data_IF_545495423186
#
_entry.id   IF_545495423186
#
_cell.length_a   1.000
_cell.length_b   1.000
_cell.length_c   1.000
_cell.angle_alpha   90.00
_cell.angle_beta   90.00
_cell.angle_gamma   90.00
#
_symmetry.space_group_name_H-M   'P 1'
#
loop_
_entity.id
_entity.type
_entity.pdbx_description
1 polymer ?
#
# COMPACT_ATOMS: atom_id res chain seq x y z
N UNK A 1 -3.80 -13.54 41.45
CA UNK A 1 -2.97 -13.98 40.49
C UNK A 1 -4.24 -13.49 39.62
N UNK A 2 -4.32 -12.75 39.02
CA UNK A 2 -5.16 -12.63 37.55
C UNK A 2 -4.68 -13.04 36.47
N UNK A 3 -4.42 -13.39 36.17
CA UNK A 3 -3.85 -13.99 34.35
C UNK A 3 -4.69 -13.93 33.41
N UNK A 4 -4.72 -12.15 33.47
CA UNK A 4 -5.45 -11.40 32.25
C UNK A 4 -5.82 -12.39 30.30
N UNK A 5 -6.95 -12.08 30.61
CA UNK A 5 -7.45 -12.43 29.47
C UNK A 5 -6.96 -12.01 28.57
N UNK A 6 -6.55 -12.40 27.51
CA UNK A 6 -5.68 -11.94 26.26
C UNK A 6 -7.15 -11.98 25.24
N UNK A 7 -8.13 -11.06 24.88
CA UNK A 7 -9.34 -10.80 24.26
C UNK A 7 -8.72 -11.91 23.06
N UNK A 8 -9.74 -12.70 22.64
CA UNK A 8 -10.55 -13.10 21.49
C UNK A 8 -10.43 -11.99 20.13
N UNK A 9 -10.87 -11.12 20.97
CA UNK A 9 -11.19 -9.63 20.04
C UNK A 9 -10.04 -9.29 19.32
N UNK A 10 -8.37 -9.76 19.34
CA UNK A 10 -7.43 -8.95 18.77
C UNK A 10 -7.60 -9.99 17.34
N UNK A 11 -7.99 -10.88 16.85
CA UNK A 11 -8.22 -11.60 16.04
C UNK A 11 -8.31 -10.93 14.18
N UNK A 12 -7.53 -10.82 13.73
CA UNK A 12 -7.87 -10.14 12.22
C UNK A 12 -9.18 -10.69 11.23
N UNK A 13 -10.24 -10.02 11.39
CA UNK A 13 -11.17 -10.58 10.72
C UNK A 13 -11.04 -9.71 9.24
N UNK A 14 -12.08 -9.53 8.61
CA UNK A 14 -12.20 -8.78 7.40
C UNK A 14 -12.11 -7.47 7.51
N UNK A 15 -12.15 -6.72 8.55
CA UNK A 15 -11.87 -5.39 8.76
C UNK A 15 -10.22 -5.37 9.10
N UNK A 16 -9.94 -6.22 9.90
CA UNK A 16 -8.27 -5.86 10.31
C UNK A 16 -7.53 -6.18 9.44
N UNK A 17 -7.49 -6.93 8.12
CA UNK A 17 -7.26 -7.26 6.26
C UNK A 17 -7.04 -5.91 5.96
N UNK A 18 -8.32 -5.45 5.74
CA UNK A 18 -8.30 -3.82 5.25
C UNK A 18 -7.24 -3.05 6.11
N UNK A 19 -7.42 -2.79 7.52
CA UNK A 19 -6.69 -1.71 8.41
C UNK A 19 -5.21 -2.47 7.87
N UNK A 20 -4.47 -3.32 7.63
CA UNK A 20 -3.12 -4.10 7.24
C UNK A 20 -2.88 -3.60 5.97
N UNK A 21 -3.58 -3.79 5.24
CA UNK A 21 -3.73 -3.21 3.81
C UNK A 21 -3.49 -1.78 3.49
N UNK A 22 -4.48 -1.14 4.76
CA UNK A 22 -4.56 0.45 4.88
C UNK A 22 -3.11 0.95 4.95
N UNK A 23 -2.43 -0.32 6.19
CA UNK A 23 -0.50 0.57 6.36
C UNK A 23 0.32 0.02 5.95
N UNK A 24 0.38 -1.15 4.57
CA UNK A 24 0.87 -1.32 3.23
C UNK A 24 0.61 -0.15 2.33
N UNK A 25 0.01 0.99 2.08
CA UNK A 25 -0.64 1.52 1.39
C UNK A 25 0.39 2.90 1.91
N UNK A 26 -0.14 3.40 3.33
CA UNK A 26 0.31 4.51 4.19
C UNK A 26 1.63 4.53 3.90
N UNK A 27 2.49 3.58 4.04
CA UNK A 27 3.56 2.92 4.26
C UNK A 27 4.46 3.46 2.73
N UNK A 28 3.62 3.34 1.74
CA UNK A 28 3.96 3.01 0.03
C UNK A 28 4.51 1.99 -0.74
N UNK A 29 4.42 0.65 0.61
CA UNK A 29 5.00 -0.72 0.03
C UNK A 29 4.31 -1.07 -1.15
N UNK A 30 2.52 -0.93 -1.25
CA UNK A 30 1.79 -1.45 -2.08
C UNK A 30 2.16 -0.51 -3.82
N UNK A 31 2.93 0.89 -3.44
CA UNK A 31 2.97 1.77 -4.36
C UNK A 31 4.39 1.31 -5.26
N UNK A 32 5.37 0.98 -4.23
CA UNK A 32 7.16 0.50 -4.81
C UNK A 32 6.26 -0.77 -5.31
N UNK A 33 5.69 -1.51 -4.73
CA UNK A 33 5.46 -3.29 -5.37
C UNK A 33 4.63 -3.58 -6.85
N UNK A 34 4.19 -2.55 -6.69
CA UNK A 34 3.25 -2.13 -8.17
C UNK A 34 4.29 -1.90 -9.21
N UNK A 35 5.30 -0.86 -8.58
CA UNK A 35 6.76 0.08 -9.92
C UNK A 35 7.44 -1.10 -9.96
N UNK A 36 7.75 -1.90 -9.25
CA UNK A 36 8.87 -3.16 -9.77
C UNK A 36 8.08 -4.29 -10.78
N UNK A 37 6.71 -3.98 -10.67
CA UNK A 37 5.74 -5.02 -11.49
C UNK A 37 5.87 -6.34 -10.52
N UNK A 38 5.65 -6.40 -9.54
CA UNK A 38 6.02 -7.49 -8.23
C UNK A 38 4.82 -8.93 -8.86
N UNK A 39 4.88 -9.76 -10.01
CA UNK A 39 3.63 -10.89 -10.23
C UNK A 39 3.28 -11.68 -9.14
N UNK A 40 4.27 -11.93 -7.81
CA UNK A 40 3.95 -12.57 -6.58
C UNK A 40 2.94 -11.99 -6.05
N UNK A 41 1.98 -13.42 -5.41
CA UNK A 41 1.51 -12.84 -4.23
C UNK A 41 1.33 -12.03 -3.22
N UNK A 42 0.76 -11.11 -2.53
CA UNK A 42 0.78 -10.87 -1.64
C UNK A 42 0.48 -10.84 -0.35
N UNK A 43 1.20 -11.75 0.29
CA UNK A 43 0.58 -12.58 1.97
C UNK A 43 0.35 -11.92 2.26
N UNK A 44 -0.51 -11.60 3.79
CA UNK A 44 -0.75 -10.77 5.25
C UNK A 44 -0.77 -12.02 6.00
N UNK A 45 0.51 -12.42 6.37
CA UNK A 45 0.42 -12.95 7.95
C UNK A 45 -0.59 -13.59 8.86
N UNK A 46 -1.50 -14.19 9.21
CA UNK A 46 -2.75 -14.44 10.50
C UNK A 46 -1.85 -14.75 11.30
N UNK A 47 -2.64 -14.47 12.73
CA UNK A 47 -2.16 -14.63 14.10
C UNK A 47 -3.18 -16.17 14.13
N UNK A 48 -2.60 -17.75 13.56
CA UNK A 48 -3.69 -18.73 14.28
C UNK A 48 -3.53 -18.77 16.03
N UNK A 49 -5.22 -19.78 16.03
CA UNK A 49 -5.27 -19.80 17.27
C UNK A 49 -4.26 -21.01 17.96
N UNK A 50 -4.03 -20.51 19.33
CA UNK A 50 -2.54 -21.65 19.67
C UNK A 50 -3.63 -22.81 20.51
N UNK A 51 -2.75 -24.07 20.42
CA UNK A 51 -3.50 -25.60 20.92
C UNK A 51 -4.89 -25.21 22.37
N UNK A 52 -4.65 -24.64 23.33
CA UNK A 52 -5.31 -24.77 24.37
C UNK A 52 -6.60 -23.77 24.13
N UNK A 53 -6.55 -22.38 23.49
CA UNK A 53 -7.49 -21.87 22.58
C UNK A 53 -8.14 -22.29 21.79
N UNK A 54 -7.94 -23.46 20.66
CA UNK A 54 -8.83 -24.33 20.03
C UNK A 54 -9.47 -25.25 21.13
N UNK A 55 -8.85 -25.43 22.34
CA UNK A 55 -9.72 -26.43 23.01
C UNK A 55 -11.07 -25.08 23.86
N UNK A 56 -10.88 -24.51 24.12
CA UNK A 56 -11.77 -23.55 25.11
C UNK A 56 -12.61 -22.88 24.42
N UNK A 57 -12.13 -22.62 23.20
CA UNK A 57 -13.01 -21.23 22.25
C UNK A 57 -13.38 -21.82 20.68
N UNK A 58 -13.30 -23.39 20.81
CA UNK A 58 -13.89 -23.68 19.22
C UNK A 58 -14.81 -23.77 18.61
N UNK A 59 -15.84 -22.70 19.02
CA UNK A 59 -17.05 -22.50 18.28
C UNK A 59 -16.34 -21.03 17.82
N UNK A 60 -15.79 -19.83 18.49
CA UNK A 60 -15.48 -18.64 18.13
C UNK A 60 -14.37 -18.88 17.16
N UNK A 61 -13.16 -20.01 17.23
CA UNK A 61 -12.25 -20.43 16.08
C UNK A 61 -13.04 -20.39 14.76
N UNK A 62 -13.91 -21.17 14.63
CA UNK A 62 -15.03 -21.62 13.52
C UNK A 62 -15.98 -20.74 12.93
N UNK A 63 -16.41 -19.77 13.94
CA UNK A 63 -17.07 -18.78 13.46
C UNK A 63 -16.14 -17.51 12.49
N UNK A 64 -15.01 -17.54 13.04
CA UNK A 64 -13.86 -16.52 12.63
C UNK A 64 -13.45 -17.40 11.61
N UNK A 65 -13.60 -18.54 11.16
CA UNK A 65 -12.98 -18.71 10.21
C UNK A 65 -13.73 -18.95 9.06
N UNK A 66 -15.20 -19.21 9.16
CA UNK A 66 -16.62 -18.92 8.13
C UNK A 66 -16.50 -17.36 7.58
N UNK A 67 -16.17 -16.21 9.13
CA UNK A 67 -15.95 -15.15 8.54
C UNK A 67 -15.15 -15.29 7.42
N UNK A 68 -13.68 -15.37 7.40
CA UNK A 68 -12.51 -15.20 6.69
C UNK A 68 -12.84 -15.84 5.18
N UNK A 69 -13.50 -17.56 5.17
CA UNK A 69 -13.88 -17.65 3.87
C UNK A 69 -14.88 -16.90 2.84
N UNK A 70 -15.94 -16.35 3.92
CA UNK A 70 -17.16 -15.64 3.31
C UNK A 70 -16.37 -14.35 2.64
N UNK A 71 -15.65 -13.91 3.12
CA UNK A 71 -15.09 -12.33 3.14
C UNK A 71 -13.95 -12.67 1.60
N UNK A 72 -13.22 -14.22 1.87
CA UNK A 72 -12.30 -14.24 0.60
C UNK A 72 -13.28 -14.45 -0.88
N UNK A 73 -14.19 -14.98 -0.50
CA UNK A 73 -14.88 -15.25 -1.69
C UNK A 73 -15.52 -13.66 -2.10
N UNK A 74 -15.49 -13.04 -1.46
CA UNK A 74 -15.95 -11.71 -2.16
C UNK A 74 -15.23 -10.84 -2.08
N UNK A 75 -13.80 -11.11 -1.86
CA UNK A 75 -12.70 -9.75 -1.95
C UNK A 75 -11.32 -10.14 -2.53
N UNK A 76 -11.62 -11.46 -3.58
CA UNK A 76 -10.66 -11.90 -4.20
C UNK A 76 -9.21 -12.26 -3.67
N UNK A 77 -9.30 -12.76 -2.07
CA UNK A 77 -8.12 -13.32 -1.92
C UNK A 77 -8.30 -14.98 -1.55
N UNK A 78 -7.22 -15.68 -1.42
CA UNK A 78 -7.14 -16.83 -0.82
C UNK A 78 -7.04 -16.88 0.25
N UNK A 79 -7.29 -18.21 1.17
CA UNK A 79 -6.74 -18.87 2.48
C UNK A 79 -5.37 -19.71 2.41
N UNK A 80 -4.56 -19.27 2.62
CA UNK A 80 -3.63 -20.87 3.22
C UNK A 80 -4.00 -20.79 4.52
N UNK A 81 -3.59 -21.93 4.59
CA UNK A 81 -4.17 -22.85 5.71
C UNK A 81 -3.45 -23.74 6.20
N UNK A 82 -2.94 -23.91 7.62
CA UNK A 82 -1.94 -24.98 8.20
C UNK A 82 -3.14 -26.61 8.68
N UNK A 83 -2.60 -27.50 8.24
CA UNK A 83 -2.82 -28.37 8.91
C UNK A 83 -2.50 -28.55 10.91
N UNK A 84 -3.33 -28.94 11.34
CA UNK A 84 -2.71 -29.19 12.89
C UNK A 84 -2.95 -30.22 13.32
N UNK A 85 -2.40 -31.57 13.69
CA UNK A 85 -3.04 -32.38 14.69
C UNK A 85 -3.32 -32.16 15.90
N UNK A 86 -4.56 -32.21 16.50
CA UNK A 86 -4.86 -32.18 18.20
C UNK A 86 -5.37 -33.33 18.36
N UNK A 87 -4.73 -33.82 19.69
CA UNK A 87 -5.08 -34.92 20.58
C UNK A 87 -6.74 -35.33 20.31
N UNK A 88 -7.31 -34.10 20.72
CA UNK A 88 -8.60 -34.27 21.37
C UNK A 88 -9.65 -33.56 20.44
N UNK A 89 -9.09 -32.97 19.22
CA UNK A 89 -10.21 -32.53 18.15
C UNK A 89 -9.89 -32.41 16.22
N UNK A 90 -8.89 -34.12 16.70
CA UNK A 90 -8.22 -34.33 15.60
C UNK A 90 -7.58 -33.44 14.72
N UNK A 91 -7.34 -33.64 13.35
CA UNK A 91 -6.81 -32.63 12.36
C UNK A 91 -7.72 -31.66 11.88
N UNK A 92 -7.17 -30.67 12.22
CA UNK A 92 -7.72 -29.45 11.61
C UNK A 92 -7.20 -28.89 11.08
N UNK A 93 -7.59 -28.07 9.75
CA UNK A 93 -7.28 -26.51 9.36
C UNK A 93 -7.37 -25.48 9.64
N UNK A 94 -6.18 -24.29 10.10
CA UNK A 94 -6.66 -23.23 10.57
C UNK A 94 -5.71 -22.05 9.17
N UNK A 95 -6.66 -21.45 9.09
CA UNK A 95 -5.94 -20.00 8.81
C UNK A 95 -4.53 -19.22 8.95
N UNK A 96 -3.81 -19.27 8.06
CA UNK A 96 -2.63 -18.77 8.66
C UNK A 96 -1.66 -17.64 8.11
N UNK A 97 -2.97 -17.46 7.04
CA UNK A 97 -2.46 -15.69 5.69
C UNK A 97 -3.41 -16.08 4.73
N UNK A 98 -3.79 -14.66 4.35
CA UNK A 98 -4.36 -13.85 3.70
C UNK A 98 -3.49 -13.75 2.32
N UNK A 99 -3.96 -14.36 1.14
CA UNK A 99 -3.06 -14.56 0.20
C UNK A 99 -3.80 -13.93 -1.06
N UNK A 100 -3.46 -12.43 -1.80
CA UNK A 100 -3.92 -11.81 -2.68
C UNK A 100 -3.34 -12.42 -3.76
N UNK A 101 -3.71 -12.32 -5.49
CA UNK A 101 -3.19 -12.88 -6.18
C UNK A 101 -2.19 -11.90 -7.11
N UNK A 102 -2.48 -10.37 -6.95
CA UNK A 102 -1.60 -9.76 -7.26
C UNK A 102 -1.93 -8.24 -6.00
N UNK A 103 -1.34 -7.25 -6.41
CA UNK A 103 -1.00 -5.90 -5.89
C UNK A 103 -2.67 -5.21 -6.14
N UNK A 104 -2.60 -5.33 -7.33
CA UNK A 104 -4.03 -4.64 -7.99
C UNK A 104 -5.43 -5.01 -7.06
N UNK A 105 -5.13 -6.84 -6.80
CA UNK A 105 -6.20 -6.64 -6.09
C UNK A 105 -6.46 -6.42 -4.70
N UNK A 106 -5.38 -6.41 -3.86
CA UNK A 106 -4.93 -5.75 -3.11
C UNK A 106 -5.56 -3.84 -2.41
N UNK A 107 -5.19 -3.17 -4.13
CA UNK A 107 -5.96 -2.02 -3.87
C UNK A 107 -7.13 -1.81 -4.83
N UNK A 108 -7.44 -2.64 -5.02
CA UNK A 108 -8.79 -2.51 -5.34
C UNK A 108 -9.73 -3.16 -4.07
N UNK A 109 -9.25 -3.83 -3.04
CA UNK A 109 -10.29 -4.17 -2.18
C UNK A 109 -9.97 -3.11 -1.06
N UNK A 110 -8.84 -1.62 -0.89
CA UNK A 110 -8.73 -0.70 -0.76
C UNK A 110 -9.56 0.44 -1.54
N UNK A 111 -10.26 0.64 -2.37
CA UNK A 111 -11.05 0.83 -3.35
C UNK A 111 -9.78 2.06 -3.69
N UNK A 112 -8.66 2.37 -3.95
CA UNK A 112 -7.49 2.64 -4.68
C UNK A 112 -6.76 2.64 -5.77
N UNK A 113 -8.02 1.59 -6.85
CA UNK A 113 -6.75 0.93 -7.73
C UNK A 113 -6.68 1.86 -9.17
N UNK A 114 -7.38 2.66 -9.34
CA UNK A 114 -7.61 4.10 -10.18
C UNK A 114 -6.18 4.34 -9.35
N UNK A 115 -6.18 5.33 -8.24
CA UNK A 115 -4.88 6.29 -7.91
C UNK A 115 -3.80 5.35 -8.24
N UNK A 116 -3.57 4.18 -7.96
CA UNK A 116 -2.56 3.30 -7.94
C UNK A 116 -1.99 3.17 -9.12
N UNK A 117 -2.57 3.06 -10.65
CA UNK A 117 -2.54 2.98 -11.74
C UNK A 117 -2.09 4.24 -12.29
N UNK A 118 -3.10 5.26 -12.06
CA UNK A 118 -2.24 6.86 -12.00
C UNK A 118 -1.24 6.98 -12.07
N UNK A 119 -0.75 6.63 -10.51
CA UNK A 119 0.94 6.81 -9.78
C UNK A 119 1.52 6.15 -10.67
N UNK A 120 1.46 4.54 -10.83
CA UNK A 120 2.41 3.89 -11.74
C UNK A 120 3.00 4.37 -13.20
N UNK A 121 1.83 4.76 -13.90
CA UNK A 121 2.13 5.40 -14.88
C UNK A 121 2.75 6.72 -15.13
N UNK A 122 2.37 8.11 -13.88
CA UNK A 122 3.29 9.55 -13.59
C UNK A 122 4.53 8.64 -13.34
N UNK A 123 4.73 7.86 -11.99
CA UNK A 123 6.07 7.01 -11.97
C UNK A 123 7.14 6.92 -12.88
N UNK A 124 6.55 6.48 -13.81
CA UNK A 124 7.27 5.63 -15.45
C UNK A 124 7.55 6.73 -16.10
N UNK A 125 6.79 7.92 -16.10
CA UNK A 125 7.06 8.81 -17.23
C UNK A 125 7.82 10.03 -16.53
N UNK A 126 7.75 9.84 -15.34
CA UNK A 126 8.43 10.95 -14.57
C UNK A 126 10.27 10.54 -14.83
N UNK A 127 10.40 8.93 -14.26
CA UNK A 127 11.53 8.38 -14.16
C UNK A 127 12.46 8.24 -15.79
N UNK A 128 11.51 8.16 -16.56
CA UNK A 128 11.62 7.95 -18.01
C UNK A 128 12.61 9.54 -18.58
N UNK A 129 11.93 10.54 -18.17
CA UNK A 129 12.08 11.97 -18.68
C UNK A 129 12.88 12.64 -17.49
N UNK A 130 13.29 12.22 -15.95
CA UNK A 130 14.42 12.14 -15.09
C UNK A 130 14.60 11.04 -14.38
N UNK A 131 15.24 10.14 -15.02
CA UNK A 131 15.95 9.06 -14.50
C UNK A 131 16.39 9.22 -12.86
N UNK A 132 17.06 10.47 -12.59
CA UNK A 132 17.61 11.01 -11.09
C UNK A 132 16.37 11.29 -10.10
N UNK A 133 15.14 11.02 -10.86
CA UNK A 133 14.56 10.79 -9.61
C UNK A 133 14.04 10.04 -8.76
N UNK A 134 14.18 8.56 -9.53
CA UNK A 134 13.79 7.23 -8.77
C UNK A 134 14.02 7.21 -7.52
N UNK A 135 15.38 7.46 -7.34
CA UNK A 135 15.37 7.08 -6.00
C UNK A 135 14.52 7.92 -4.66
N UNK A 136 14.45 9.56 -5.48
CA UNK A 136 12.93 9.86 -5.05
C UNK A 136 11.84 9.45 -4.91
N UNK A 137 11.29 8.88 -5.46
CA UNK A 137 9.99 8.53 -6.24
C UNK A 137 9.43 7.00 -5.34
N UNK A 138 10.28 6.53 -5.72
CA UNK A 138 10.53 5.22 -4.58
C UNK A 138 10.71 5.43 -2.98
N UNK A 139 11.38 6.31 -2.65
CA UNK A 139 11.21 6.79 -1.17
C UNK A 139 10.29 7.74 -0.73
N UNK A 140 9.87 8.13 -1.70
CA UNK A 140 8.16 9.59 -1.21
C UNK A 140 7.27 9.02 -2.00
N UNK A 141 6.53 7.56 -2.52
CA UNK A 141 5.78 7.37 -3.29
C UNK A 141 4.31 8.26 -2.76
N UNK A 142 3.97 7.79 -1.45
CA UNK A 142 2.46 8.97 -1.74
C UNK A 142 2.99 10.72 -1.70
N UNK A 143 4.16 11.13 -1.51
CA UNK A 143 3.78 12.37 -1.74
C UNK A 143 3.87 12.77 -3.65
N UNK A 144 4.21 11.72 -4.13
CA UNK A 144 3.77 11.98 -5.46
C UNK A 144 2.39 11.82 -5.85
N UNK A 145 2.20 10.60 -4.85
CA UNK A 145 0.13 10.31 -4.91
C UNK A 145 -0.16 11.60 -4.74
N UNK A 146 -0.23 12.50 -3.68
CA UNK A 146 -0.69 13.45 -3.50
C UNK A 146 -0.24 14.53 -4.20
N UNK A 147 0.61 14.58 -4.89
CA UNK A 147 0.48 15.41 -6.58
C UNK A 147 0.02 15.04 -7.65
N UNK A 148 -0.49 13.64 -7.79
CA UNK A 148 -1.17 12.68 -9.15
C UNK A 148 -1.67 14.57 -10.05
N UNK A 149 -2.53 15.20 -9.82
CA UNK A 149 -2.93 16.41 -11.01
C UNK A 149 -2.49 17.77 -10.76
N UNK A 150 -1.19 17.76 -10.23
CA UNK A 150 0.15 18.98 -10.42
C UNK A 150 1.69 18.84 -10.96
N UNK A 151 1.32 17.54 -10.92
CA UNK A 151 2.94 17.24 -10.89
C UNK A 151 3.42 17.62 -12.53
N UNK A 152 2.40 17.81 -13.39
CA UNK A 152 2.95 17.85 -15.15
C UNK A 152 2.99 19.22 -14.81
N UNK A 153 3.21 20.09 -13.89
CA UNK A 153 3.04 21.62 -13.39
C UNK A 153 4.52 21.53 -12.95
N UNK A 154 5.00 20.80 -12.01
CA UNK A 154 6.22 19.96 -11.10
C UNK A 154 7.47 19.74 -12.46
N UNK A 155 7.14 18.81 -13.13
CA UNK A 155 8.02 18.43 -14.41
C UNK A 155 8.45 19.47 -15.63
N UNK A 156 7.11 20.49 -15.25
CA UNK A 156 7.63 21.30 -16.70
C UNK A 156 8.54 22.52 -15.48
N UNK A 157 8.54 22.67 -14.62
CA UNK A 157 9.52 23.42 -13.80
C UNK A 157 11.16 22.74 -13.91
N UNK A 158 10.74 21.69 -13.50
CA UNK A 158 12.15 20.99 -13.55
C UNK A 158 12.80 21.01 -14.94
N UNK A 159 12.18 20.88 -15.46
CA UNK A 159 12.60 20.78 -17.40
C UNK A 159 12.95 22.38 -17.33
N UNK A 160 12.58 23.26 -17.08
CA UNK A 160 12.81 24.54 -17.40
C UNK A 160 14.48 24.72 -16.86
N UNK A 161 14.41 24.87 -15.24
CA UNK A 161 15.83 24.93 -14.52
C UNK A 161 16.97 23.57 -15.24
N UNK A 162 16.58 22.98 -15.59
CA UNK A 162 17.78 21.64 -16.43
C UNK A 162 18.26 22.79 -17.65
N UNK A 163 17.18 23.10 -18.49
CA UNK A 163 17.36 23.97 -19.82
C UNK A 163 18.18 25.41 -19.66
N UNK A 164 17.77 26.19 -18.23
CA UNK A 164 18.86 27.42 -18.29
C UNK A 164 19.53 27.21 -16.73
N UNK A 165 20.49 26.70 -16.55
CA UNK A 165 21.49 26.37 -15.55
C UNK A 165 21.88 27.69 -14.76
N UNK A 166 22.04 29.23 -15.54
CA UNK A 166 22.02 29.92 -14.54
C UNK A 166 20.75 30.87 -14.97
N UNK A 167 19.54 31.47 -14.46
CA UNK A 167 18.46 32.15 -14.93
C UNK A 167 18.58 33.16 -14.93
N UNK A 168 19.28 33.68 -13.75
CA UNK A 168 19.88 35.38 -13.77
C UNK A 168 18.81 36.33 -13.22
N UNK A 169 17.67 35.33 -12.97
CA UNK A 169 16.47 36.09 -13.04
C UNK A 169 15.69 35.60 -11.96
N UNK A 170 14.75 36.66 -11.30
CA UNK A 170 13.43 36.46 -10.24
C UNK A 170 12.70 35.26 -10.69
N UNK A 171 12.28 34.59 -9.72
CA UNK A 171 11.29 33.41 -10.19
C UNK A 171 9.98 34.25 -10.68
N UNK A 172 9.34 35.33 -10.83
CA UNK A 172 8.44 35.89 -11.13
C UNK A 172 8.54 36.19 -13.30
N UNK A 173 10.01 36.03 -13.27
CA UNK A 173 10.51 36.16 -14.67
C UNK A 173 10.67 34.73 -15.33
N UNK A 174 10.05 33.88 -14.85
CA UNK A 174 10.18 32.57 -15.31
C UNK A 174 8.64 32.45 -16.29
N UNK A 175 9.31 32.59 -17.33
CA UNK A 175 8.05 31.87 -19.09
C UNK A 175 7.71 30.81 -18.74
N UNK A 176 6.94 29.57 -17.78
CA UNK A 176 6.57 28.75 -17.89
C UNK A 176 5.22 28.09 -18.19
N UNK A 177 4.79 28.12 -19.49
CA UNK A 177 3.53 27.87 -19.49
C UNK A 177 2.94 26.71 -18.83
N UNK A 178 1.98 27.48 -18.20
CA UNK A 178 0.86 26.38 -17.18
C UNK A 178 1.37 27.09 -15.62
N UNK A 179 2.18 27.45 -15.48
CA UNK A 179 2.92 27.72 -14.06
C UNK A 179 3.24 28.95 -13.65
N UNK A 180 2.38 29.59 -12.81
CA UNK A 180 2.33 30.66 -12.25
C UNK A 180 3.76 30.48 -10.88
N UNK A 181 3.25 32.44 -10.65
CA UNK A 181 4.62 31.92 -9.74
C UNK A 181 4.28 31.50 -8.03
N UNK A 182 2.80 31.32 -8.15
CA UNK A 182 2.22 31.26 -7.01
C UNK A 182 2.76 29.38 -6.79
N UNK A 183 2.17 28.81 -7.98
CA UNK A 183 2.58 27.10 -7.87
C UNK A 183 3.48 27.06 -7.29
N UNK A 184 4.76 27.82 -7.89
CA UNK A 184 6.13 27.48 -7.46
C UNK A 184 6.49 27.59 -6.44
N UNK A 185 6.10 29.05 -5.62
CA UNK A 185 6.38 29.58 -4.40
C UNK A 185 5.61 28.56 -2.99
N UNK A 186 4.94 27.79 -3.50
CA UNK A 186 3.68 26.87 -2.44
C UNK A 186 5.09 25.61 -2.65
N UNK A 187 5.89 25.25 -3.58
CA UNK A 187 6.10 23.63 -3.67
C UNK A 187 7.86 24.16 -3.64
N UNK A 188 8.40 25.01 -3.21
CA UNK A 188 9.73 25.25 -3.22
C UNK A 188 10.54 24.33 -2.52
N UNK A 189 9.67 23.69 -1.25
CA UNK A 189 10.64 22.79 -0.51
C UNK A 189 10.84 21.80 -1.41
N UNK A 190 9.47 21.30 -2.07
CA UNK A 190 9.13 19.94 -2.51
C UNK A 190 10.34 20.02 -4.12
N UNK A 191 10.03 20.84 -4.60
CA UNK A 191 11.04 21.36 -5.82
C UNK A 191 12.93 21.65 -5.53
N UNK A 192 12.82 21.93 -4.62
CA UNK A 192 14.60 21.57 -3.77
C UNK A 192 14.64 20.12 -3.10
N UNK A 193 13.74 19.12 -3.01
CA UNK A 193 14.19 17.87 -2.62
C UNK A 193 14.45 16.89 -4.18
N UNK A 194 13.57 17.70 -5.14
CA UNK A 194 13.82 17.12 -6.62
C UNK A 194 14.95 17.09 -7.18
#
# INVERSE_FOLDING_TARGET
MATTGKEVRSRTGSAGIRERLGKLWERGDLLRRLYHGESGPLSLPLSPPGSRELLERFGEVRDWVRELEAAASRDGYRIATRTVNHRVLGENRLPVAVVFPSTDQALRLLGRLSEGREWLLLARRTIRDFPGLERWILGHPLELAGHLSDWEGILAVLSWFRNHPRPGRYLRQLDIPGVDTKFIESRKRLLGEL
#
